data_IF_000899292649
#
_entry.id   IF_000899292649
#
_cell.length_a   1.000
_cell.length_b   1.000
_cell.length_c   1.000
_cell.angle_alpha   90.00
_cell.angle_beta   90.00
_cell.angle_gamma   90.00
#
_symmetry.space_group_name_H-M   'P 1'
#
loop_
_entity.id
_entity.type
_entity.pdbx_description
1 polymer ?
#
# COMPACT_ATOMS: atom_id res chain seq x y z
N UNK A 1 -48.62 -5.77 3.12
CA UNK A 1 -46.79 -6.56 3.33
C UNK A 1 -46.20 -6.42 1.76
N UNK A 2 -46.79 -6.01 0.40
CA UNK A 2 -46.20 -5.93 -0.16
C UNK A 2 -45.48 -4.48 -0.83
N UNK A 3 -45.64 -3.70 -0.38
CA UNK A 3 -44.72 -2.46 -0.37
C UNK A 3 -43.06 -2.75 0.09
N UNK A 4 -42.98 -3.45 1.24
CA UNK A 4 -41.60 -3.95 1.80
C UNK A 4 -41.29 -5.12 0.41
N UNK A 5 -41.79 -5.55 0.43
CA UNK A 5 -41.69 -6.57 -1.05
C UNK A 5 -41.12 -6.39 -2.26
N UNK A 6 -41.86 -5.34 -2.95
CA UNK A 6 -41.65 -4.73 -3.87
C UNK A 6 -40.21 -3.72 -3.30
N UNK A 7 -40.08 -2.99 -2.19
CA UNK A 7 -38.83 -2.48 -2.15
C UNK A 7 -37.70 -3.17 -2.13
N UNK A 8 -37.37 -4.54 -1.38
CA UNK A 8 -36.00 -5.22 -1.27
C UNK A 8 -35.89 -6.01 -2.77
N UNK A 9 -37.38 -5.90 -3.42
CA UNK A 9 -36.73 -6.85 -4.65
C UNK A 9 -36.25 -5.68 -5.52
N UNK A 10 -37.05 -4.65 -5.31
CA UNK A 10 -35.74 -2.84 -6.16
C UNK A 10 -34.19 -3.20 -5.49
N UNK A 11 -34.29 -3.37 -4.57
CA UNK A 11 -32.68 -2.95 -4.02
C UNK A 11 -31.80 -3.69 -3.89
N UNK A 12 -32.34 -5.62 -3.68
CA UNK A 12 -31.87 -6.49 -4.53
C UNK A 12 -31.34 -7.02 -5.99
N UNK A 13 -32.05 -5.95 -6.53
CA UNK A 13 -31.73 -6.02 -8.32
C UNK A 13 -30.92 -4.59 -8.31
N UNK A 14 -31.01 -3.59 -7.59
CA UNK A 14 -29.70 -2.87 -7.63
C UNK A 14 -28.51 -3.22 -7.65
N UNK A 15 -28.84 -4.03 -6.11
CA UNK A 15 -27.42 -4.75 -5.68
C UNK A 15 -26.53 -5.68 -6.79
N UNK A 16 -27.21 -6.60 -7.17
CA UNK A 16 -27.11 -7.31 -8.74
C UNK A 16 -26.50 -6.17 -9.73
N UNK A 17 -26.94 -5.07 -10.32
CA UNK A 17 -26.69 -4.49 -11.22
C UNK A 17 -25.26 -4.25 -10.85
N UNK A 18 -25.13 -3.13 -9.71
CA UNK A 18 -23.97 -2.82 -9.09
C UNK A 18 -22.96 -3.58 -8.97
N UNK A 19 -22.96 -4.94 -8.41
CA UNK A 19 -21.91 -6.06 -8.35
C UNK A 19 -21.68 -6.34 -9.71
N UNK A 20 -22.39 -6.26 -11.17
CA UNK A 20 -22.36 -6.86 -11.83
C UNK A 20 -21.06 -5.90 -12.90
N UNK A 21 -21.73 -4.36 -12.20
CA UNK A 21 -21.16 -3.39 -13.00
C UNK A 21 -19.54 -3.14 -12.12
N UNK A 22 -19.62 -3.74 -11.17
CA UNK A 22 -18.10 -3.84 -10.10
C UNK A 22 -17.24 -5.05 -10.85
N UNK A 23 -17.85 -6.26 -11.05
CA UNK A 23 -17.37 -7.46 -12.07
C UNK A 23 -16.74 -6.81 -13.04
N UNK A 24 -17.53 -6.32 -13.96
CA UNK A 24 -16.85 -5.82 -14.99
C UNK A 24 -15.54 -4.52 -14.74
N UNK A 25 -15.64 -3.93 -14.27
CA UNK A 25 -15.07 -2.83 -14.01
C UNK A 25 -13.31 -3.74 -13.19
N UNK A 26 -13.56 -4.41 -12.02
CA UNK A 26 -12.67 -5.30 -11.92
C UNK A 26 -11.85 -5.84 -12.65
N UNK A 27 -12.42 -6.67 -13.97
CA UNK A 27 -12.15 -7.30 -15.29
C UNK A 27 -11.52 -6.29 -15.96
N UNK A 28 -11.87 -5.12 -16.21
CA UNK A 28 -10.79 -4.18 -17.50
C UNK A 28 -9.91 -3.86 -16.55
N UNK A 29 -10.01 -3.18 -15.62
CA UNK A 29 -8.86 -3.08 -14.64
C UNK A 29 -7.39 -4.19 -14.19
N UNK A 30 -7.96 -4.85 -14.27
CA UNK A 30 -6.95 -6.51 -14.52
C UNK A 30 -6.48 -6.42 -15.34
N UNK A 31 -7.11 -6.48 -16.90
CA UNK A 31 -6.51 -5.80 -17.92
C UNK A 31 -5.62 -5.24 -18.52
N UNK A 32 -5.80 -4.18 -17.74
CA UNK A 32 -4.77 -3.12 -17.73
C UNK A 32 -3.60 -3.19 -16.99
N UNK A 33 -4.39 -3.62 -15.76
CA UNK A 33 -2.59 -4.08 -15.31
C UNK A 33 -1.61 -4.89 -15.29
N UNK A 34 -2.41 -5.86 -16.13
CA UNK A 34 -1.82 -7.43 -16.63
C UNK A 34 -1.40 -6.55 -18.06
N UNK A 35 -1.71 -5.82 -19.10
CA UNK A 35 -0.89 -4.93 -20.34
C UNK A 35 0.25 -4.41 -19.12
N UNK A 36 0.40 -3.86 -18.09
CA UNK A 36 1.08 -2.79 -17.58
C UNK A 36 2.03 -3.87 -16.43
N UNK A 37 2.16 -5.37 -16.60
CA UNK A 37 3.14 -6.18 -15.65
C UNK A 37 3.04 -6.32 -14.59
N UNK A 38 1.69 -5.50 -14.53
CA UNK A 38 0.55 -5.51 -12.53
C UNK A 38 1.54 -4.91 -11.76
N UNK A 39 2.29 -3.68 -12.45
CA UNK A 39 2.97 -2.98 -11.87
C UNK A 39 2.02 -1.92 -11.02
N UNK A 40 0.51 -1.50 -12.06
CA UNK A 40 -0.17 -0.95 -10.82
C UNK A 40 -0.84 -1.72 -9.90
N UNK A 41 -0.91 -1.58 -8.81
CA UNK A 41 -1.57 -1.61 -7.61
C UNK A 41 -2.80 -2.46 -7.45
N UNK A 42 -3.20 -3.41 -6.75
CA UNK A 42 -4.85 -4.26 -7.27
C UNK A 42 -5.64 -3.05 -6.14
N UNK A 43 -6.30 -3.20 -6.61
CA UNK A 43 -8.22 -2.65 -5.97
C UNK A 43 -7.81 -3.03 -4.60
N UNK A 44 -7.93 -2.52 -3.58
CA UNK A 44 -8.32 -2.59 -2.48
C UNK A 44 -9.69 -3.04 -1.98
N UNK A 45 -9.96 -4.06 -0.91
CA UNK A 45 -11.21 -4.51 -1.17
C UNK A 45 -12.17 -3.32 0.06
N UNK A 46 -12.97 -3.13 -0.47
CA UNK A 46 -13.58 -1.78 0.39
C UNK A 46 -14.35 -2.12 1.46
N UNK A 47 -14.40 -3.50 1.56
CA UNK A 47 -14.96 -4.29 2.72
C UNK A 47 -13.81 -4.47 3.80
N UNK A 48 -13.08 -5.24 3.22
CA UNK A 48 -11.86 -5.41 4.28
C UNK A 48 -11.52 -3.47 4.90
N UNK A 49 -11.63 -2.65 3.97
CA UNK A 49 -11.42 -0.97 4.47
C UNK A 49 -12.38 -0.75 5.47
N UNK A 50 -13.64 -0.55 4.97
CA UNK A 50 -15.04 -1.03 6.18
C UNK A 50 -14.76 -1.58 7.14
N UNK A 51 -14.14 -2.92 7.28
CA UNK A 51 -13.87 -3.64 8.76
C UNK A 51 -12.75 -2.87 9.86
N UNK A 52 -11.82 -2.52 8.90
CA UNK A 52 -10.15 -2.32 9.57
C UNK A 52 -10.35 -0.72 9.98
N UNK A 53 -11.26 0.06 9.55
CA UNK A 53 -11.66 1.43 9.96
C UNK A 53 -12.63 1.60 11.26
N UNK A 54 -13.98 0.11 11.27
CA UNK A 54 -15.08 0.61 11.73
C UNK A 54 -14.96 1.14 13.64
N UNK A 55 -13.87 0.34 13.98
CA UNK A 55 -13.38 0.67 15.63
C UNK A 55 -12.62 1.52 16.09
N UNK A 56 -12.39 2.37 14.85
CA UNK A 56 -11.69 3.87 14.75
C UNK A 56 -12.99 4.79 14.15
N UNK A 57 -13.08 4.47 13.59
CA UNK A 57 -14.24 5.45 12.36
C UNK A 57 -15.30 4.74 11.71
N UNK A 58 -16.65 4.82 12.13
CA UNK A 58 -17.63 4.38 12.32
C UNK A 58 -17.98 4.62 10.38
N UNK A 59 -18.38 3.87 9.46
CA UNK A 59 -18.44 3.75 8.26
C UNK A 59 -19.91 4.68 7.71
N UNK A 60 -20.48 4.90 9.11
CA UNK A 60 -22.09 5.43 8.50
C UNK A 60 -21.79 6.93 9.05
N UNK A 61 -20.71 7.52 9.64
CA UNK A 61 -20.91 8.69 9.69
C UNK A 61 -20.03 9.35 8.21
N UNK A 62 -21.36 10.43 8.10
CA UNK A 62 -21.54 10.53 6.51
C UNK A 62 -21.02 12.07 6.39
N UNK A 63 -20.18 12.08 5.17
CA UNK A 63 -19.44 13.68 4.92
C UNK A 63 -18.51 13.49 4.18
N UNK A 64 -18.07 12.11 3.86
CA UNK A 64 -16.86 11.76 2.88
C UNK A 64 -16.30 10.71 3.29
N UNK A 65 -14.88 10.93 3.00
CA UNK A 65 -13.88 9.36 2.81
C UNK A 65 -13.36 9.08 4.05
N UNK A 66 -13.59 9.56 5.24
CA UNK A 66 -13.14 9.87 6.46
C UNK A 66 -12.79 9.01 6.92
N UNK A 67 -13.72 7.46 7.22
CA UNK A 67 -13.68 6.23 7.71
C UNK A 67 -12.10 5.25 6.46
N UNK A 68 -12.55 5.61 4.79
CA UNK A 68 -11.47 5.25 4.25
C UNK A 68 -9.98 6.04 4.23
N UNK A 69 -9.83 6.68 4.80
CA UNK A 69 -8.58 7.92 5.12
C UNK A 69 -8.04 6.73 6.22
N UNK A 70 -8.86 6.60 7.28
CA UNK A 70 -8.43 5.77 8.52
C UNK A 70 -7.66 4.46 8.56
N UNK A 71 -8.87 3.88 7.21
CA UNK A 71 -8.97 2.33 6.83
C UNK A 71 -7.23 2.13 6.24
N UNK A 72 -7.25 2.90 5.32
CA UNK A 72 -6.08 2.95 4.17
C UNK A 72 -4.98 3.06 5.09
N UNK A 73 -4.74 3.70 5.97
CA UNK A 73 -3.71 4.22 6.75
C UNK A 73 -3.41 2.64 7.71
N UNK A 74 -4.25 2.34 8.14
CA UNK A 74 -4.26 0.62 9.32
C UNK A 74 -3.74 -0.39 7.55
N UNK A 75 -4.88 -0.24 6.24
CA UNK A 75 -4.51 -1.49 5.39
C UNK A 75 -2.78 -1.06 5.31
N UNK A 76 -2.24 0.11 4.83
CA UNK A 76 -0.86 0.20 4.39
C UNK A 76 0.10 -0.44 5.53
N UNK A 77 -0.59 0.20 6.43
CA UNK A 77 0.69 -0.48 7.53
C UNK A 77 0.86 -1.69 7.82
N UNK A 78 0.09 -2.65 8.15
CA UNK A 78 -0.33 -3.95 8.39
C UNK A 78 -0.35 -5.09 7.49
N UNK A 79 -0.68 -4.54 5.76
CA UNK A 79 0.19 -4.98 4.60
C UNK A 79 1.24 -5.29 4.51
N UNK A 80 2.54 -3.89 5.16
CA UNK A 80 3.45 -3.84 4.75
C UNK A 80 3.61 -3.01 3.49
N UNK A 81 2.90 -2.12 2.87
CA UNK A 81 2.88 -1.52 1.65
C UNK A 81 3.57 -0.20 1.71
N UNK A 82 3.81 0.23 2.87
CA UNK A 82 5.03 1.87 2.92
C UNK A 82 5.30 2.15 4.38
N UNK A 83 6.39 2.26 4.55
CA UNK A 83 6.76 3.04 5.87
C UNK A 83 6.18 4.01 6.02
N UNK A 84 5.67 4.76 5.29
CA UNK A 84 4.90 5.91 5.73
C UNK A 84 3.49 6.20 4.77
N UNK A 85 2.92 7.53 5.17
CA UNK A 85 1.04 7.44 4.97
C UNK A 85 1.29 8.92 4.68
N UNK A 86 1.56 9.68 3.82
CA UNK A 86 0.99 11.06 3.28
C UNK A 86 -0.41 11.52 3.08
N UNK A 87 -1.41 12.03 4.25
CA UNK A 87 -2.63 12.53 3.85
C UNK A 87 -2.96 13.70 3.31
N UNK A 88 -2.64 14.18 2.02
CA UNK A 88 -2.62 15.38 1.80
C UNK A 88 -4.45 16.09 1.81
N UNK A 89 -4.93 16.93 1.69
CA UNK A 89 -5.89 17.49 2.18
C UNK A 89 -6.36 18.93 1.86
N UNK A 90 -7.92 19.75 1.16
CA UNK A 90 -7.70 21.03 1.26
C UNK A 90 -7.77 21.47 2.91
N UNK A 91 -7.68 23.22 2.66
CA UNK A 91 -8.00 23.83 4.23
C UNK A 91 -9.69 23.45 4.77
N UNK A 92 -10.51 22.71 5.38
CA UNK A 92 -11.59 23.67 5.86
C UNK A 92 -12.44 21.83 5.40
N UNK A 93 -11.61 20.74 5.05
CA UNK A 93 -12.19 19.52 4.87
C UNK A 93 -12.83 18.80 5.82
N UNK A 94 -13.91 19.42 6.29
CA UNK A 94 -14.69 18.54 7.90
C UNK A 94 -14.43 17.38 7.89
N UNK A 95 -14.72 16.73 7.29
CA UNK A 95 -14.54 14.83 7.07
C UNK A 95 -13.01 14.45 7.58
N UNK A 96 -12.40 15.38 6.83
CA UNK A 96 -10.59 15.01 6.60
C UNK A 96 -10.33 15.55 8.27
N UNK A 97 -10.67 16.69 8.94
CA UNK A 97 -10.08 17.28 10.37
C UNK A 97 -10.75 16.03 11.19
N UNK A 98 -12.18 15.37 11.15
CA UNK A 98 -12.35 14.66 11.71
C UNK A 98 -11.38 13.64 11.67
N UNK A 99 -11.48 12.80 10.69
CA UNK A 99 -10.50 11.58 10.36
C UNK A 99 -9.26 11.71 11.06
N UNK A 100 -8.35 13.08 11.27
CA UNK A 100 -7.26 13.29 11.86
C UNK A 100 -6.95 13.18 13.44
N UNK A 101 -8.31 13.92 13.87
CA UNK A 101 -8.68 13.21 15.18
C UNK A 101 -8.38 11.78 15.57
N UNK A 102 -9.38 10.64 14.77
CA UNK A 102 -9.39 9.39 14.95
C UNK A 102 -8.13 9.02 14.72
N UNK A 103 -7.19 9.51 14.30
CA UNK A 103 -5.80 8.56 13.52
C UNK A 103 -5.17 9.10 14.64
N UNK A 104 -5.42 9.90 15.52
CA UNK A 104 -4.39 9.93 17.12
C UNK A 104 -4.61 8.88 17.56
N UNK A 105 -5.53 8.07 17.75
CA UNK A 105 -5.78 6.73 18.33
C UNK A 105 -5.82 5.75 17.89
N UNK A 106 -5.50 5.53 16.62
CA UNK A 106 -4.23 4.93 15.09
C UNK A 106 -3.71 4.35 15.47
N UNK A 107 -2.55 5.80 15.32
CA UNK A 107 -1.53 5.86 15.75
C UNK A 107 -0.87 4.95 17.16
N UNK A 108 -1.68 5.62 18.03
CA UNK A 108 -1.58 5.13 19.47
C UNK A 108 -1.67 3.51 19.05
N UNK A 109 -2.44 3.07 18.59
CA UNK A 109 -2.34 1.56 18.56
C UNK A 109 -1.25 0.54 17.65
N UNK A 110 -1.52 1.33 16.57
CA UNK A 110 -0.28 1.28 15.45
C UNK A 110 0.91 1.42 15.48
N UNK A 111 2.16 1.20 16.81
CA UNK A 111 3.04 2.30 17.01
C UNK A 111 4.19 2.29 15.61
N UNK A 112 4.07 1.26 14.67
CA UNK A 112 5.27 1.51 14.11
C UNK A 112 5.03 2.22 12.82
N UNK A 113 3.65 2.38 12.58
CA UNK A 113 2.77 3.83 12.10
C UNK A 113 3.39 5.22 11.29
N UNK A 114 3.89 5.60 10.57
CA UNK A 114 4.06 6.57 10.05
C UNK A 114 3.28 7.43 9.30
N UNK A 115 2.39 8.19 10.04
CA UNK A 115 0.88 8.82 9.52
C UNK A 115 1.17 10.87 9.41
N UNK A 116 1.38 11.05 8.28
CA UNK A 116 1.38 12.56 8.17
C UNK A 116 0.42 13.27 7.82
N UNK A 117 -0.80 13.96 8.14
CA UNK A 117 -1.61 14.75 7.53
C UNK A 117 -0.87 16.32 7.54
N UNK A 118 -1.71 16.84 5.82
CA UNK A 118 -0.89 18.35 5.99
C UNK A 118 -2.14 19.13 5.13
N UNK A 119 -2.84 20.16 5.48
CA UNK A 119 -3.83 20.62 4.80
C UNK A 119 -2.90 21.98 4.07
N UNK A 120 -3.35 21.73 3.33
CA UNK A 120 -3.05 22.83 2.14
C UNK A 120 -3.73 24.05 2.21
N UNK A 121 -3.19 24.99 1.77
CA UNK A 121 -3.70 26.62 2.47
C UNK A 121 -4.17 26.92 3.94
N UNK A 122 -3.78 25.71 4.73
CA UNK A 122 -4.41 25.49 6.04
C UNK A 122 -2.89 25.38 6.92
N UNK A 123 -1.60 25.56 6.19
CA UNK A 123 -0.53 25.01 7.17
C UNK A 123 0.14 26.21 5.80
N UNK A 124 1.17 26.92 6.45
CA UNK A 124 1.89 28.00 6.09
C UNK A 124 3.58 26.73 5.38
N UNK A 125 4.13 27.63 4.35
CA UNK A 125 4.52 26.56 3.47
C UNK A 125 5.86 25.94 4.22
N UNK A 126 6.20 27.04 5.15
CA UNK A 126 8.27 26.31 5.52
C UNK A 126 7.37 25.46 6.94
N UNK A 127 6.07 25.57 7.34
CA UNK A 127 5.84 24.36 8.64
C UNK A 127 5.67 23.28 7.88
N UNK A 128 4.87 22.63 6.30
CA UNK A 128 4.51 21.54 5.36
C UNK A 128 5.69 20.91 5.18
N UNK A 129 6.60 21.83 4.61
CA UNK A 129 8.26 21.63 4.27
C UNK A 129 8.94 20.62 5.79
N UNK A 130 8.59 21.27 7.03
CA UNK A 130 9.53 20.76 8.00
C UNK A 130 9.13 19.46 8.19
N UNK A 131 7.91 19.74 8.44
CA UNK A 131 7.03 18.17 8.84
C UNK A 131 7.51 17.39 8.18
N UNK A 132 7.21 17.38 6.50
CA UNK A 132 7.17 16.56 5.57
C UNK A 132 9.02 15.97 5.56
N UNK A 133 9.60 17.05 5.71
CA UNK A 133 11.00 16.69 5.51
C UNK A 133 11.26 15.72 7.07
N UNK A 134 10.77 16.12 8.04
CA UNK A 134 11.08 14.67 9.07
C UNK A 134 10.57 13.89 9.26
N UNK A 135 9.11 13.59 8.62
CA UNK A 135 8.16 12.45 8.80
C UNK A 135 9.11 11.39 7.10
N UNK A 136 9.69 12.17 6.43
CA UNK A 136 10.02 11.44 5.62
C UNK A 136 11.72 11.05 5.76
N UNK A 137 12.41 11.80 6.89
CA UNK A 137 13.68 11.58 7.12
C UNK A 137 13.86 9.75 8.36
N UNK A 138 12.46 9.88 9.39
CA UNK A 138 12.27 8.31 10.01
C UNK A 138 11.34 7.05 9.05
N UNK A 139 11.18 7.52 7.97
CA UNK A 139 10.89 6.43 7.34
C UNK A 139 12.09 5.70 6.32
N UNK A 140 12.60 6.87 5.22
CA UNK A 140 14.13 6.75 5.23
C UNK A 140 14.84 5.81 6.28
N UNK A 141 14.69 6.27 7.82
CA UNK A 141 16.00 5.25 8.73
C UNK A 141 14.90 3.75 8.56
N UNK A 142 13.65 3.94 8.66
CA UNK A 142 12.86 2.49 8.57
C UNK A 142 13.45 1.46 7.20
N UNK A 143 13.50 2.12 5.78
CA UNK A 143 13.47 1.42 4.90
C UNK A 143 15.48 1.33 4.83
N UNK A 144 16.31 1.75 5.42
CA UNK A 144 17.26 1.94 5.64
C UNK A 144 17.64 0.07 6.32
N UNK A 145 17.22 0.40 7.82
CA UNK A 145 17.23 -0.49 8.65
C UNK A 145 16.79 -1.74 8.10
N UNK A 146 15.41 -1.55 7.49
CA UNK A 146 15.03 -3.50 6.43
C UNK A 146 15.68 -3.24 5.40
N UNK A 147 16.34 -2.53 4.69
CA UNK A 147 17.20 -2.94 3.30
C UNK A 147 18.75 -4.00 4.29
N UNK A 148 19.15 -2.60 5.44
CA UNK A 148 20.31 -3.79 6.49
C UNK A 148 20.46 -4.69 6.85
N UNK A 149 18.79 -4.71 6.75
CA UNK A 149 18.27 -6.56 8.05
C UNK A 149 18.52 -7.43 7.11
N UNK A 150 17.91 -7.01 5.77
CA UNK A 150 17.68 -8.00 5.11
C UNK A 150 18.92 -8.44 4.16
N UNK A 151 19.71 -7.93 4.15
CA UNK A 151 21.72 -8.02 3.53
C UNK A 151 22.06 -8.37 4.28
N UNK A 152 21.65 -9.18 5.72
CA UNK A 152 22.61 -9.94 6.51
C UNK A 152 21.83 -11.52 6.35
N UNK A 153 20.57 -11.47 6.48
CA UNK A 153 19.49 -12.49 6.18
C UNK A 153 20.02 -13.08 4.68
N UNK A 154 20.73 -12.72 3.50
CA UNK A 154 20.46 -13.24 2.45
C UNK A 154 22.51 -13.88 2.28
N UNK A 155 22.33 -14.78 1.71
CA UNK A 155 23.98 -15.52 1.23
C UNK A 155 25.13 -14.84 0.33
N UNK A 156 24.39 -13.57 0.11
CA UNK A 156 25.28 -12.78 -1.13
C UNK A 156 25.36 -11.48 -0.29
N UNK A 157 26.99 -11.05 -0.56
CA UNK A 157 27.15 -9.39 -0.56
C UNK A 157 26.67 -8.60 -1.80
N UNK A 158 26.31 -7.66 -0.93
CA UNK A 158 26.24 -6.48 -1.84
C UNK A 158 26.50 -6.07 -3.48
N UNK A 159 28.43 -6.32 -3.25
CA UNK A 159 28.56 -6.29 -4.87
C UNK A 159 28.53 -7.72 -5.83
N UNK A 160 28.23 -9.22 -4.80
CA UNK A 160 27.91 -10.05 -5.80
C UNK A 160 26.53 -10.06 -6.67
N UNK A 161 25.09 -9.19 -5.41
CA UNK A 161 24.16 -8.96 -6.08
C UNK A 161 24.39 -7.89 -6.97
N UNK A 162 25.28 -6.59 -6.89
CA UNK A 162 25.18 -5.80 -8.45
C UNK A 162 26.02 -6.26 -9.36
N UNK A 163 26.83 -7.13 -9.40
CA UNK A 163 27.65 -8.34 -10.48
C UNK A 163 26.69 -8.70 -11.25
N UNK A 164 25.58 -9.78 -10.43
CA UNK A 164 24.51 -10.48 -10.64
C UNK A 164 23.59 -9.66 -11.86
N UNK A 165 23.12 -8.35 -11.31
CA UNK A 165 22.67 -7.71 -12.02
C UNK A 165 23.38 -6.84 -13.15
N UNK A 166 24.33 -6.66 -13.55
CA UNK A 166 25.12 -6.02 -14.56
C UNK A 166 25.13 -7.45 -16.07
N UNK A 167 25.07 -8.31 -15.25
CA UNK A 167 24.95 -9.64 -15.94
C UNK A 167 23.93 -10.10 -16.54
N UNK A 168 22.77 -9.16 -15.91
CA UNK A 168 21.57 -9.41 -16.23
C UNK A 168 20.54 -8.47 -16.71
N UNK A 169 20.65 -7.52 -17.93
CA UNK A 169 20.08 -6.62 -18.16
C UNK A 169 18.52 -6.31 -17.79
N UNK A 170 17.54 -7.59 -18.08
CA UNK A 170 16.32 -7.41 -17.42
C UNK A 170 15.95 -6.84 -16.29
N UNK A 171 17.20 -7.26 -15.40
CA UNK A 171 16.66 -6.80 -14.19
C UNK A 171 16.65 -5.68 -14.08
N UNK A 172 16.90 -4.34 -14.69
CA UNK A 172 17.12 -2.88 -15.10
C UNK A 172 15.66 -2.30 -16.03
N UNK A 173 14.91 -2.64 -16.38
CA UNK A 173 14.17 -2.61 -16.96
C UNK A 173 12.84 -1.69 -15.99
N UNK A 174 13.12 -0.90 -16.55
CA UNK A 174 11.48 -0.05 -16.02
C UNK A 174 10.25 -0.04 -15.61
N UNK A 175 10.12 -1.62 -16.06
CA UNK A 175 8.64 -2.35 -15.98
C UNK A 175 9.39 -3.64 -15.38
N UNK A 176 10.34 -3.99 -14.59
CA UNK A 176 10.69 -5.79 -14.11
C UNK A 176 10.19 -4.90 -12.78
N UNK A 177 9.03 -6.47 -12.67
CA UNK A 177 8.17 -6.34 -11.63
C UNK A 177 9.32 -7.07 -10.40
N UNK A 178 8.93 -6.26 -9.43
CA UNK A 178 10.12 -6.97 -8.26
C UNK A 178 8.96 -7.21 -7.41
N UNK A 179 8.71 -9.00 -6.87
CA UNK A 179 8.21 -10.04 -5.90
C UNK A 179 8.02 -9.65 -4.88
N UNK A 180 6.66 -8.95 -3.95
CA UNK A 180 6.62 -8.78 -2.61
C UNK A 180 6.99 -9.79 -1.55
N UNK A 181 7.45 -9.42 -0.02
CA UNK A 181 7.95 -10.60 0.64
C UNK A 181 7.27 -10.29 1.42
N UNK A 182 6.71 -11.35 2.16
CA UNK A 182 5.99 -11.25 3.55
C UNK A 182 6.61 -9.95 4.61
N UNK A 183 6.48 -9.02 5.40
CA UNK A 183 7.08 -8.31 6.50
C UNK A 183 7.62 -7.53 5.47
N UNK A 184 8.58 -7.39 4.34
CA UNK A 184 9.26 -6.28 3.80
C UNK A 184 8.83 -5.25 3.14
N UNK A 185 9.08 -4.07 3.56
CA UNK A 185 8.55 -2.98 2.59
C UNK A 185 8.75 -2.67 1.26
N UNK A 186 10.08 -2.41 1.79
CA UNK A 186 10.47 -1.49 0.89
C UNK A 186 11.19 -2.37 -0.29
N UNK A 187 11.15 -1.51 -1.52
CA UNK A 187 10.79 -2.00 -3.10
C UNK A 187 12.85 -2.30 -2.76
N UNK A 188 13.76 -2.07 -2.76
CA UNK A 188 15.38 -2.37 -2.72
C UNK A 188 15.09 -3.61 -1.79
N UNK A 189 15.01 -3.61 -0.41
CA UNK A 189 14.45 -5.20 0.09
C UNK A 189 14.16 -6.60 -0.43
N UNK A 190 12.81 -5.69 -0.52
CA UNK A 190 12.74 -7.31 -1.79
C UNK A 190 13.16 -7.33 -2.99
N UNK A 191 13.89 -6.56 -3.84
CA UNK A 191 14.84 -6.49 -4.82
C UNK A 191 15.76 -7.61 -4.60
N UNK A 192 16.65 -7.12 -3.49
CA UNK A 192 17.56 -8.26 -3.02
C UNK A 192 17.27 -9.44 -2.61
N UNK A 193 15.97 -10.29 -2.32
CA UNK A 193 15.28 -10.91 -1.85
C UNK A 193 15.47 -11.70 -3.39
N UNK A 194 14.77 -11.29 -4.12
CA UNK A 194 14.58 -11.63 -5.64
C UNK A 194 15.66 -11.94 -6.01
N UNK A 195 16.87 -11.29 -6.08
CA UNK A 195 18.25 -11.22 -6.95
C UNK A 195 18.55 -12.85 -6.34
N UNK A 196 19.05 -12.46 -5.05
CA UNK A 196 19.27 -13.65 -4.26
C UNK A 196 18.30 -15.31 -4.35
N UNK A 197 17.28 -15.38 -4.64
CA UNK A 197 16.26 -16.24 -5.07
C UNK A 197 16.65 -16.67 -6.57
N UNK A 198 16.99 -15.87 -7.46
CA UNK A 198 17.35 -16.14 -8.68
C UNK A 198 19.01 -17.39 -8.95
N UNK A 199 19.73 -16.39 -8.03
CA UNK A 199 21.04 -16.23 -8.39
C UNK A 199 21.33 -17.89 -7.17
N UNK A 200 20.30 -18.19 -6.14
CA UNK A 200 20.58 -19.58 -6.11
C UNK A 200 19.59 -20.85 -7.11
N UNK A 201 18.58 -20.42 -6.77
CA UNK A 201 18.13 -21.24 -8.43
C UNK A 201 19.06 -21.58 -9.66
N UNK A 202 19.91 -20.42 -9.93
CA UNK A 202 20.68 -20.82 -11.34
C UNK A 202 22.00 -21.22 -10.73
N UNK A 203 22.36 -20.95 -9.31
CA UNK A 203 23.84 -22.36 -9.43
C UNK A 203 23.30 -23.85 -9.12
N UNK A 204 22.11 -23.78 -8.54
CA UNK A 204 21.41 -25.00 -8.43
C UNK A 204 21.18 -25.60 -10.11
N UNK A 205 20.93 -25.17 -10.49
CA UNK A 205 20.30 -25.54 -11.98
C UNK A 205 22.06 -26.10 -12.73
N UNK A 206 23.16 -24.97 -12.64
CA UNK A 206 24.01 -25.80 -13.19
C UNK A 206 24.98 -26.53 -12.37
N UNK A 207 24.53 -26.75 -11.16
CA UNK A 207 25.35 -27.91 -10.27
C UNK A 207 24.76 -29.26 -10.70
N UNK A 208 23.23 -29.35 -11.13
CA UNK A 208 22.30 -30.47 -11.89
C UNK A 208 23.09 -30.93 -13.25
N UNK A 209 23.84 -29.94 -13.61
CA UNK A 209 24.31 -30.50 -15.56
C UNK A 209 25.55 -30.30 -15.41
N UNK A 210 26.22 -30.42 -14.18
CA UNK A 210 27.75 -31.04 -13.99
C UNK A 210 27.62 -32.46 -13.45
#
# INVERSE_FOLDING_TARGET
MDKVLAYNWKHKNRIVKLSLAEAIFKREWNRLREALNYIPHDLADQRELERLAHSFYNSRAAGGEGHLEVAKNIYYCTKHISHMVLSLKPFGCMPSTQSDGAQSAVVAHFKDMIFLPIETSGEGEINAHSRVQMALGEAKVKAKAEFEKVMKEVDYSLDEVRSYVDDHPELKGGMYRVPHSHGVIGTAANFVIHVASLMKSERKLSAAVA
#
